data_IF_253679545922
#
_entry.id   IF_253679545922
#
_cell.length_a   1.000
_cell.length_b   1.000
_cell.length_c   1.000
_cell.angle_alpha   90.00
_cell.angle_beta   90.00
_cell.angle_gamma   90.00
#
_symmetry.space_group_name_H-M   'P 1'
#
loop_
_entity.id
_entity.type
_entity.pdbx_description
1 polymer ?
#
# COMPACT_ATOMS: atom_id res chain seq x y z
N UNK A 1 15.57 -15.86 3.60
CA UNK A 1 14.50 -15.00 3.40
C UNK A 1 14.57 -14.00 4.08
N UNK A 2 15.29 -12.65 3.94
CA UNK A 2 15.31 -11.87 5.24
C UNK A 2 13.62 -11.55 5.38
N UNK A 3 13.54 -11.04 6.79
CA UNK A 3 13.16 -10.46 6.98
C UNK A 3 12.62 -9.28 7.68
N UNK A 4 12.34 -8.28 6.28
CA UNK A 4 11.66 -6.95 6.38
C UNK A 4 11.56 -6.43 7.83
N UNK A 5 11.18 -5.15 8.05
CA UNK A 5 10.55 -4.66 9.21
C UNK A 5 9.76 -3.34 9.00
N UNK A 6 8.54 -3.35 9.48
CA UNK A 6 7.88 -2.35 9.69
C UNK A 6 8.14 -0.84 9.98
N UNK A 7 7.55 0.25 9.51
CA UNK A 7 7.99 1.49 10.36
C UNK A 7 7.23 1.67 11.22
N UNK A 8 7.55 1.62 12.73
CA UNK A 8 6.94 1.91 13.89
C UNK A 8 6.60 3.17 14.20
N UNK A 9 7.72 3.89 14.51
CA UNK A 9 7.89 5.41 14.32
C UNK A 9 8.21 6.15 13.19
N UNK A 10 6.56 7.26 13.94
CA UNK A 10 5.93 7.99 13.11
C UNK A 10 6.45 9.44 12.55
N UNK A 11 7.72 10.11 13.03
CA UNK A 11 8.43 10.76 12.89
C UNK A 11 9.50 10.00 11.71
N UNK A 12 10.01 8.80 12.42
CA UNK A 12 10.59 8.39 10.99
C UNK A 12 9.93 7.93 9.99
N UNK A 13 8.60 7.22 9.60
CA UNK A 13 7.75 7.22 8.63
C UNK A 13 7.67 8.59 8.05
N UNK A 14 7.49 10.13 8.63
CA UNK A 14 7.31 10.84 7.98
C UNK A 14 8.33 11.51 6.99
N UNK A 15 9.54 11.15 8.04
CA UNK A 15 10.92 11.72 6.99
C UNK A 15 11.62 10.86 5.73
N UNK A 16 10.48 9.65 6.12
CA UNK A 16 10.95 8.94 4.78
C UNK A 16 9.94 9.11 4.19
N UNK A 17 8.88 9.61 3.87
CA UNK A 17 7.77 9.55 2.88
C UNK A 17 8.16 10.98 2.55
N UNK A 18 8.69 12.15 3.58
CA UNK A 18 9.34 13.19 2.70
C UNK A 18 10.39 12.94 1.83
N UNK A 19 11.23 12.26 2.15
CA UNK A 19 12.62 12.07 0.73
C UNK A 19 12.07 11.64 0.05
N UNK A 20 11.39 10.53 -0.12
CA UNK A 20 10.51 9.93 -1.36
C UNK A 20 9.74 10.86 -1.91
N UNK A 21 9.16 11.99 -1.62
CA UNK A 21 8.51 12.79 -2.62
C UNK A 21 9.64 13.74 -2.86
N UNK A 22 10.46 14.13 -2.27
CA UNK A 22 11.86 14.79 -2.80
C UNK A 22 12.81 14.30 -4.00
N UNK A 23 13.09 12.82 -3.46
CA UNK A 23 13.48 12.14 -5.16
C UNK A 23 12.61 11.86 -5.84
N UNK A 24 11.25 11.60 -6.16
CA UNK A 24 10.20 11.24 -7.12
C UNK A 24 9.22 11.17 -6.17
N UNK A 25 7.78 12.19 -7.10
CA UNK A 25 6.92 12.07 -6.62
C UNK A 25 5.42 10.41 -6.69
N UNK A 26 6.38 10.25 -7.86
CA UNK A 26 5.70 8.77 -7.68
C UNK A 26 6.34 7.55 -6.87
N UNK A 27 7.22 7.70 -6.25
CA UNK A 27 8.10 6.73 -5.44
C UNK A 27 6.99 6.89 -3.66
N UNK A 28 6.62 8.63 -3.61
CA UNK A 28 6.01 8.78 -2.57
C UNK A 28 4.34 8.47 -2.75
N UNK A 29 4.12 8.37 -4.19
CA UNK A 29 2.70 7.69 -4.45
C UNK A 29 2.49 6.38 -4.32
N UNK A 30 3.68 5.51 -4.41
CA UNK A 30 4.01 4.04 -4.35
C UNK A 30 4.04 3.56 -2.84
N UNK A 31 4.74 4.38 -2.17
CA UNK A 31 5.04 4.53 -0.77
C UNK A 31 3.47 4.47 0.18
N UNK A 32 2.84 5.96 -0.16
CA UNK A 32 1.67 6.07 0.40
C UNK A 32 0.21 5.01 0.02
N UNK A 33 0.21 4.49 -1.31
CA UNK A 33 -0.57 3.25 -1.35
C UNK A 33 -0.09 1.79 -0.85
N UNK A 34 1.11 1.44 -0.69
CA UNK A 34 1.18 0.42 0.45
C UNK A 34 1.01 0.70 1.74
N UNK A 35 1.49 2.17 2.60
CA UNK A 35 1.34 2.16 3.88
C UNK A 35 0.33 2.23 4.28
N UNK A 36 -0.57 2.98 3.64
CA UNK A 36 -2.05 3.17 3.69
C UNK A 36 -3.19 2.31 3.44
N UNK A 37 -3.20 1.45 2.59
CA UNK A 37 -4.04 0.55 1.78
C UNK A 37 -3.25 -1.31 2.08
N UNK A 38 -2.14 -1.23 2.57
CA UNK A 38 -1.58 -2.33 2.60
C UNK A 38 -1.55 -3.24 1.30
N UNK A 39 -1.48 -2.22 0.13
CA UNK A 39 -1.58 -2.84 -0.97
C UNK A 39 -0.11 -4.07 -1.68
N UNK A 40 -0.09 -5.15 -2.27
CA UNK A 40 1.28 -5.47 -2.54
C UNK A 40 1.58 -4.58 -4.32
N UNK A 41 2.93 -5.15 -3.42
CA UNK A 41 3.94 -4.08 -4.88
C UNK A 41 3.16 -4.40 -6.36
N UNK A 42 3.01 -5.93 -6.76
CA UNK A 42 2.34 -6.14 -8.04
C UNK A 42 0.75 -5.79 -7.91
N UNK A 43 0.12 -5.26 -6.93
CA UNK A 43 -1.20 -4.70 -7.27
C UNK A 43 -1.11 -3.38 -7.19
N UNK A 44 0.10 -2.43 -6.74
CA UNK A 44 0.14 -1.09 -6.94
C UNK A 44 0.75 -0.70 -8.18
N UNK A 45 1.74 -1.54 -8.67
CA UNK A 45 2.03 -1.54 -10.40
C UNK A 45 1.02 -1.68 -11.73
N UNK A 46 0.08 -2.92 -10.92
CA UNK A 46 -0.73 -2.80 -11.87
C UNK A 46 -2.24 -1.84 -12.32
N UNK A 47 -1.80 -0.87 -11.28
CA UNK A 47 -2.92 0.46 -11.07
C UNK A 47 -2.54 1.46 -12.24
N UNK A 48 -3.57 2.15 -13.11
CA UNK A 48 -3.32 3.04 -14.48
C UNK A 48 -3.57 4.21 -13.74
N UNK A 49 -3.68 5.25 -14.00
CA UNK A 49 -3.92 6.89 -14.03
C UNK A 49 -5.58 6.93 -13.62
N UNK A 50 -6.35 5.92 -14.92
CA UNK A 50 -7.65 5.94 -14.74
C UNK A 50 -8.18 5.59 -13.79
N UNK A 51 -7.41 4.58 -12.88
CA UNK A 51 -7.92 3.91 -11.67
C UNK A 51 -7.98 4.41 -10.39
N UNK A 52 -7.85 5.83 -10.41
CA UNK A 52 -7.51 6.51 -9.18
C UNK A 52 -7.51 8.04 -9.01
N UNK A 53 -7.57 8.76 -10.38
CA UNK A 53 -8.01 9.53 -10.95
C UNK A 53 -9.16 10.44 -10.89
N UNK A 54 -9.75 11.31 -9.80
CA UNK A 54 -10.72 12.02 -9.55
C UNK A 54 -11.60 10.62 -8.82
N UNK A 55 -11.37 9.70 -8.02
CA UNK A 55 -11.94 8.79 -7.54
C UNK A 55 -11.97 8.83 -5.93
N UNK A 56 -13.15 8.12 -5.51
CA UNK A 56 -12.96 8.32 -3.84
C UNK A 56 -12.58 6.85 -3.51
N UNK A 57 -12.84 5.98 -4.15
CA UNK A 57 -12.29 4.26 -4.34
C UNK A 57 -12.27 3.63 -5.55
N UNK A 58 -11.30 2.39 -5.76
CA UNK A 58 -11.19 1.50 -6.74
C UNK A 58 -11.47 0.21 -5.94
N UNK A 59 -11.96 -0.49 -7.21
CA UNK A 59 -12.42 -2.20 -7.00
C UNK A 59 -11.10 -2.66 -8.13
N UNK A 60 -10.27 -3.77 -7.01
CA UNK A 60 -9.14 -4.55 -8.02
C UNK A 60 -9.28 -5.95 -7.13
N UNK A 61 -8.79 -6.74 -8.56
CA UNK A 61 -8.43 -8.12 -7.47
C UNK A 61 -6.99 -8.45 -7.73
N UNK A 62 -7.11 -9.33 -6.52
CA UNK A 62 -6.06 -9.50 -5.79
C UNK A 62 -5.04 -11.07 -6.49
N UNK A 63 -3.89 -10.53 -6.94
CA UNK A 63 -3.53 -11.32 -8.08
C UNK A 63 -3.37 -12.65 -7.13
N UNK A 64 -2.97 -12.83 -5.79
CA UNK A 64 -2.74 -14.34 -5.21
C UNK A 64 -4.05 -14.82 -4.85
N UNK A 65 -4.96 -14.40 -4.95
CA UNK A 65 -6.58 -15.33 -4.49
C UNK A 65 -7.54 -14.80 -5.12
N UNK A 66 -7.57 -14.18 -6.13
CA UNK A 66 -8.38 -13.94 -7.44
C UNK A 66 -9.93 -12.87 -6.54
N UNK A 67 -9.61 -12.69 -5.13
CA UNK A 67 -10.76 -12.12 -4.67
C UNK A 67 -10.83 -10.88 -4.96
N UNK A 68 -11.71 -9.83 -5.21
CA UNK A 68 -12.02 -8.40 -5.51
C UNK A 68 -11.98 -7.77 -4.04
N UNK A 69 -11.15 -6.69 -3.78
CA UNK A 69 -11.26 -5.83 -2.20
C UNK A 69 -11.28 -4.42 -3.14
N UNK A 70 -12.27 -3.66 -2.52
CA UNK A 70 -12.43 -2.20 -2.44
C UNK A 70 -11.46 -1.30 -1.50
N UNK A 71 -10.74 -0.34 -2.15
CA UNK A 71 -9.98 0.48 -1.83
C UNK A 71 -10.55 1.67 -1.74
N UNK A 72 -10.41 2.14 -0.62
CA UNK A 72 -11.20 3.60 -0.32
C UNK A 72 -10.04 4.53 -0.04
N UNK A 73 -9.94 6.02 -0.84
CA UNK A 73 -9.14 6.79 -0.36
C UNK A 73 -8.98 7.69 0.69
N UNK A 74 -8.09 7.47 1.71
CA UNK A 74 -8.48 8.85 3.17
C UNK A 74 -7.83 9.90 2.32
N UNK A 75 -7.80 11.13 2.79
CA UNK A 75 -7.75 12.40 2.43
C UNK A 75 -6.57 12.92 2.21
N UNK A 76 -5.60 12.37 2.89
CA UNK A 76 -3.87 12.21 2.24
C UNK A 76 -4.15 11.82 0.98
N UNK A 77 -4.07 10.69 1.05
CA UNK A 77 -4.05 9.91 -0.63
C UNK A 77 -4.89 10.58 -1.62
N UNK A 78 -6.13 10.94 -1.33
CA UNK A 78 -7.11 12.05 -2.46
C UNK A 78 -6.21 13.24 -2.98
N UNK A 79 -5.50 14.27 -1.69
CA UNK A 79 -5.03 14.79 -1.96
C UNK A 79 -3.46 14.93 -2.93
N UNK A 80 -2.62 13.28 -2.49
CA UNK A 80 -1.69 13.30 -3.19
C UNK A 80 -2.26 12.70 -4.74
N UNK A 81 -3.20 11.89 -4.75
CA UNK A 81 -3.36 11.49 -6.08
C UNK A 81 -3.71 12.61 -7.19
N UNK A 82 -5.33 13.57 -6.32
CA UNK A 82 -5.39 14.74 -7.44
C UNK A 82 -3.94 15.20 -8.04
N UNK A 83 -3.34 15.82 -7.27
CA UNK A 83 -1.39 16.15 -8.24
C UNK A 83 -1.09 15.69 -8.54
N UNK A 84 -1.08 14.49 -8.29
CA UNK A 84 -0.05 13.52 -9.26
C UNK A 84 -0.70 12.75 -10.66
N UNK A 85 -2.21 12.95 -10.81
CA UNK A 85 -2.28 12.82 -11.91
C UNK A 85 -3.57 13.79 -12.73
N UNK A 86 -2.62 15.12 -12.19
CA UNK A 86 -3.31 16.00 -13.18
C UNK A 86 -2.14 16.37 -14.18
N UNK A 87 -3.44 16.12 -15.32
CA UNK A 87 -2.83 16.31 -16.77
C UNK A 87 -2.20 15.26 -17.49
N UNK A 88 -2.65 14.08 -16.85
CA UNK A 88 -2.01 12.84 -17.14
C UNK A 88 -2.94 11.84 -17.55
N UNK A 89 -2.92 11.24 -18.94
CA UNK A 89 -3.79 10.36 -19.74
C UNK A 89 -4.39 9.18 -18.75
N UNK A 90 -5.01 8.99 -18.61
CA UNK A 90 -5.82 7.35 -17.73
C UNK A 90 -5.27 6.38 -18.22
N UNK A 91 -4.74 6.31 -19.64
CA UNK A 91 -4.18 4.74 -19.63
C UNK A 91 -2.16 4.49 -19.33
N UNK A 92 -2.30 5.75 -18.98
CA UNK A 92 -0.44 5.67 -18.26
C UNK A 92 -0.70 4.84 -17.13
N UNK A 93 0.57 3.85 -16.49
CA UNK A 93 0.61 3.70 -15.40
C UNK A 93 0.47 4.56 -14.02
N UNK A 94 0.13 4.15 -13.34
CA UNK A 94 0.44 5.08 -12.24
C UNK A 94 1.41 5.63 -11.47
N UNK A 95 2.40 4.20 -11.64
CA UNK A 95 3.68 4.24 -11.21
C UNK A 95 4.99 4.00 -12.51
N UNK A 96 4.66 4.47 -13.61
CA UNK A 96 5.37 4.53 -14.50
C UNK A 96 7.42 4.07 -14.33
N UNK A 97 7.66 3.40 -15.36
CA UNK A 97 9.13 3.47 -15.70
C UNK A 97 9.48 4.53 -16.13
N UNK A 98 10.88 4.73 -16.45
CA UNK A 98 11.61 5.97 -16.68
C UNK A 98 11.51 6.20 -17.84
N UNK A 99 11.36 4.79 -18.78
CA UNK A 99 11.46 5.20 -20.39
C UNK A 99 10.61 4.99 -21.22
N UNK A 100 9.12 4.66 -20.57
CA UNK A 100 7.82 4.63 -21.19
C UNK A 100 6.50 4.97 -20.19
N UNK A 101 5.56 6.22 -19.87
CA UNK A 101 4.79 6.06 -19.07
C UNK A 101 3.68 5.11 -18.91
N UNK A 102 3.47 4.30 -20.26
CA UNK A 102 2.00 3.22 -20.45
C UNK A 102 2.97 1.92 -19.88
N UNK A 103 4.41 1.86 -19.13
CA UNK A 103 4.96 0.65 -18.50
C UNK A 103 5.41 1.18 -17.45
N UNK A 104 4.76 0.13 -16.49
CA UNK A 104 5.23 0.27 -14.74
C UNK A 104 6.45 0.02 -14.50
N UNK A 105 6.46 0.53 -13.41
CA UNK A 105 7.99 0.38 -12.98
C UNK A 105 8.24 -0.96 -12.64
N UNK A 106 9.32 -1.64 -12.22
CA UNK A 106 9.65 -2.77 -12.02
C UNK A 106 9.90 -3.27 -10.82
N UNK A 107 9.48 -4.52 -10.34
CA UNK A 107 9.30 -5.12 -9.01
C UNK A 107 10.47 -4.97 -8.07
N UNK A 108 11.78 -4.82 -8.77
CA UNK A 108 12.91 -4.92 -8.60
C UNK A 108 13.33 -3.65 -8.55
N UNK A 109 13.49 -2.60 -9.40
CA UNK A 109 13.30 -1.13 -9.07
C UNK A 109 12.58 -0.28 -7.89
N UNK A 110 11.28 -0.88 -7.70
CA UNK A 110 10.48 -0.71 -6.66
C UNK A 110 10.92 -1.05 -5.01
N UNK A 111 11.55 -2.52 -5.20
CA UNK A 111 12.38 -2.79 -4.11
C UNK A 111 13.56 -2.05 -3.63
N UNK A 112 14.20 -1.81 -4.76
CA UNK A 112 15.41 -1.02 -4.38
C UNK A 112 15.07 0.05 -4.04
N UNK A 113 14.18 1.40 -4.31
CA UNK A 113 13.91 2.37 -3.91
C UNK A 113 13.27 2.32 -2.51
N UNK A 114 12.64 1.11 -1.82
CA UNK A 114 12.37 1.22 -0.77
C UNK A 114 13.23 0.58 -0.05
N UNK A 115 14.16 0.18 -0.50
CA UNK A 115 15.45 -0.23 0.40
C UNK A 115 16.19 0.89 0.42
N UNK A 116 16.58 1.39 -0.21
CA UNK A 116 17.50 3.05 -0.12
C UNK A 116 16.84 3.83 0.92
N UNK A 117 15.51 4.07 0.92
CA UNK A 117 15.24 4.99 1.80
C UNK A 117 15.25 4.46 2.90
N UNK A 118 15.28 3.19 3.42
CA UNK A 118 15.32 2.50 4.27
C UNK A 118 16.72 2.58 5.04
N UNK A 119 18.06 2.26 4.47
CA UNK A 119 19.10 2.62 5.02
C UNK A 119 19.72 3.92 5.46
N UNK A 120 19.18 4.92 4.69
CA UNK A 120 19.38 6.13 5.24
C UNK A 120 18.92 6.50 6.69
N UNK A 121 18.45 5.60 7.47
CA UNK A 121 17.81 5.51 8.77
C UNK A 121 18.11 4.38 9.53
N UNK A 122 19.24 3.54 8.51
CA UNK A 122 19.36 2.22 9.53
C UNK A 122 18.33 1.46 9.65
N UNK A 123 17.22 1.68 8.71
CA UNK A 123 16.49 0.60 8.51
C UNK A 123 16.23 -0.98 7.45
N UNK A 124 15.94 -1.88 7.54
CA UNK A 124 15.99 -2.99 6.54
C UNK A 124 14.78 -3.08 5.81
N UNK A 125 14.29 -2.33 4.77
CA UNK A 125 12.79 -2.43 4.37
C UNK A 125 13.32 -3.02 2.98
N UNK A 126 11.72 -3.12 2.73
CA UNK A 126 11.59 -3.89 1.48
C UNK A 126 10.20 -3.33 0.97
N UNK A 127 9.70 -4.13 -0.29
CA UNK A 127 8.13 -4.05 -0.68
C UNK A 127 6.79 -4.20 0.19
N UNK A 128 7.42 -5.38 0.80
CA UNK A 128 6.52 -5.91 1.95
C UNK A 128 6.61 -5.02 3.33
N UNK A 129 7.38 -4.14 3.99
CA UNK A 129 7.66 -3.36 4.83
C UNK A 129 6.16 -2.14 4.57
N UNK A 130 6.36 -1.77 3.73
CA UNK A 130 4.71 -0.82 3.45
C UNK A 130 3.84 -1.42 4.61
N UNK A 131 3.38 -3.22 3.37
CA UNK A 131 1.94 -3.62 4.18
C UNK A 131 2.60 -3.84 5.29
N UNK A 132 3.29 -3.94 6.29
CA UNK A 132 3.83 -4.43 7.22
C UNK A 132 3.18 -3.05 8.49
N UNK A 133 4.21 -2.06 7.72
CA UNK A 133 3.82 -0.85 8.26
C UNK A 133 2.02 -0.62 8.49
N UNK A 134 1.43 -0.14 7.38
CA UNK A 134 0.10 -0.34 7.41
C UNK A 134 -0.60 -1.19 8.95
N UNK A 135 -0.13 -2.43 8.77
CA UNK A 135 -0.83 -3.43 9.96
C UNK A 135 -0.64 -3.00 10.78
N UNK A 136 0.70 -2.58 11.21
CA UNK A 136 1.37 -2.24 12.79
C UNK A 136 0.78 -1.01 13.12
N UNK A 137 0.34 -0.14 12.25
CA UNK A 137 0.00 1.27 12.95
C UNK A 137 -1.89 1.05 13.48
N UNK A 138 -2.06 0.09 12.35
CA UNK A 138 -3.73 -0.15 12.03
C UNK A 138 -3.61 -0.95 13.72
N UNK A 139 -3.32 -1.71 13.61
CA UNK A 139 -3.24 -2.69 15.27
C UNK A 139 -2.98 -1.54 16.19
N UNK A 140 -1.89 -0.79 16.12
CA UNK A 140 -1.94 0.00 17.25
C UNK A 140 -2.88 0.81 17.48
N UNK A 141 -4.02 1.41 16.58
CA UNK A 141 -5.01 1.89 17.05
C UNK A 141 -6.19 1.02 17.28
N UNK A 142 -6.49 0.11 16.79
CA UNK A 142 -7.69 -0.45 16.56
C UNK A 142 -7.58 -1.76 17.78
N UNK A 143 -6.80 -2.50 17.60
CA UNK A 143 -6.02 -3.96 18.10
C UNK A 143 -7.04 -4.69 17.27
N UNK A 144 -7.56 -4.89 16.53
CA UNK A 144 -7.91 -5.49 15.63
C UNK A 144 -7.09 -6.20 14.51
N UNK A 145 -7.10 -7.57 15.17
CA UNK A 145 -6.57 -8.59 14.34
C UNK A 145 -7.13 -9.15 13.39
N UNK A 146 -8.44 -9.34 14.01
CA UNK A 146 -9.23 -9.98 12.63
C UNK A 146 -9.00 -9.17 11.65
N UNK A 147 -9.60 -8.21 11.37
CA UNK A 147 -9.60 -7.41 9.99
C UNK A 147 -8.27 -7.27 9.42
N UNK A 148 -6.96 -7.09 10.30
CA UNK A 148 -5.50 -7.52 9.60
C UNK A 148 -5.23 -8.67 9.14
N UNK A 149 -5.84 -9.62 9.65
CA UNK A 149 -5.81 -10.84 8.67
C UNK A 149 -6.47 -10.98 7.46
N UNK A 150 -7.54 -10.35 7.44
CA UNK A 150 -8.48 -10.42 6.09
C UNK A 150 -7.47 -9.59 4.91
N UNK A 151 -7.31 -8.90 5.37
CA UNK A 151 -6.14 -7.41 4.19
C UNK A 151 -5.12 -8.23 3.99
N UNK A 152 -4.10 -8.80 4.64
CA UNK A 152 -2.70 -9.63 4.72
C UNK A 152 -3.17 -10.81 3.97
N UNK A 153 -4.37 -11.27 4.42
CA UNK A 153 -4.27 -12.82 3.35
C UNK A 153 -3.79 -13.78 3.89
N UNK A 154 -3.30 -14.21 5.02
CA UNK A 154 -2.54 -15.19 5.76
C UNK A 154 -3.67 -16.39 6.05
N UNK A 155 -3.82 -17.27 5.08
CA UNK A 155 -4.14 -18.62 4.82
C UNK A 155 -4.03 -19.50 5.82
N UNK A 156 -2.74 -19.51 6.45
CA UNK A 156 -2.26 -19.99 7.77
C UNK A 156 -2.96 -19.59 8.83
N UNK A 157 -3.60 -18.50 9.20
CA UNK A 157 -3.86 -18.22 10.30
C UNK A 157 -5.82 -18.58 10.34
N UNK A 158 -6.16 -18.25 9.43
CA UNK A 158 -7.95 -19.02 8.83
C UNK A 158 -8.19 -19.74 9.67
N UNK A 159 -7.50 -20.86 9.62
CA UNK A 159 -7.57 -22.29 10.35
C UNK A 159 -7.72 -22.47 11.92
N UNK A 160 -7.09 -21.09 12.54
CA UNK A 160 -6.99 -21.16 13.80
C UNK A 160 -8.16 -20.23 14.61
N UNK A 161 -8.63 -19.19 13.53
CA UNK A 161 -9.55 -18.12 13.81
C UNK A 161 -11.12 -19.03 13.28
N UNK A 162 -11.22 -19.86 12.73
CA UNK A 162 -12.15 -20.94 12.20
C UNK A 162 -12.82 -21.91 13.58
N UNK A 163 -11.30 -22.28 14.39
CA UNK A 163 -11.40 -22.68 15.38
C UNK A 163 -12.27 -21.83 16.61
N UNK A 164 -12.40 -20.79 16.86
CA UNK A 164 -12.84 -19.85 18.02
C UNK A 164 -14.36 -18.94 17.69
N UNK A 165 -15.35 -19.49 16.28
CA UNK A 165 -16.26 -19.47 16.09
C UNK A 165 -16.85 -17.94 15.40
N UNK A 166 -16.22 -17.27 15.20
CA UNK A 166 -16.09 -15.51 14.52
C UNK A 166 -16.10 -16.16 13.10
N UNK A 167 -17.43 -16.30 12.71
CA UNK A 167 -17.96 -16.11 11.49
C UNK A 167 -18.93 -15.38 10.66
N UNK A 168 -18.67 -13.99 10.34
CA UNK A 168 -20.10 -13.11 10.41
C UNK A 168 -19.88 -12.84 8.75
N UNK A 169 -20.84 -13.41 7.96
CA UNK A 169 -21.24 -13.48 6.35
C UNK A 169 -20.85 -12.11 6.08
N UNK A 170 -20.04 -12.32 4.72
CA UNK A 170 -19.63 -11.62 3.29
C UNK A 170 -19.54 -9.81 4.34
N UNK A 171 -18.48 -9.35 4.75
CA UNK A 171 -17.88 -8.39 4.94
C UNK A 171 -17.11 -8.13 3.76
N UNK A 172 -17.30 -7.20 2.48
CA UNK A 172 -16.14 -6.43 1.49
C UNK A 172 -15.87 -5.80 2.52
N UNK A 173 -14.64 -6.09 2.87
CA UNK A 173 -13.41 -5.56 3.15
C UNK A 173 -12.73 -4.39 3.10
N UNK A 174 -13.61 -2.61 3.36
CA UNK A 174 -13.17 -1.44 3.10
C UNK A 174 -12.37 -0.83 3.59
N UNK A 175 -11.02 -1.30 2.89
CA UNK A 175 -9.95 -0.46 3.30
C UNK A 175 -9.85 0.94 3.44
N UNK A 176 -10.11 1.83 4.41
CA UNK A 176 -9.70 3.11 4.73
C UNK A 176 -8.55 3.40 5.35
N UNK A 177 -7.37 4.24 5.22
CA UNK A 177 -6.31 4.58 5.20
C UNK A 177 -6.18 5.29 6.69
N UNK A 178 -7.04 5.54 7.68
CA UNK A 178 -7.64 6.43 8.78
C UNK A 178 -6.81 6.54 9.46
N UNK A 179 -5.53 5.47 9.42
CA UNK A 179 -4.72 5.68 10.27
C UNK A 179 -3.12 6.96 10.77
N UNK A 180 -3.36 7.48 9.83
CA UNK A 180 -2.83 9.00 9.49
C UNK A 180 -3.59 10.01 9.64
N UNK A 181 -3.76 10.87 10.76
CA UNK A 181 -4.26 11.71 11.40
C UNK A 181 -3.48 12.19 12.67
#
# INVERSE_FOLDING_TARGET
>A
MVSVDPIRDKSLYNKIKSDLREWNEKYYIMFLLGTLLALRINEILKLKVGDVKDKDEHTLVQSKTGKEITIAFNSELKKALKSYCKGRDPQEALIPSRDNEYHPLSDKRAWEVIRDAGIKYGLHLGTHSMRKTCAYHYYQQTKDLATIKIWLNHSAYIKSVSRIGVYGSKTSARMSGKWVS
#
